data_IF_460949466921
#
_entry.id   IF_460949466921
#
_cell.length_a   1.000
_cell.length_b   1.000
_cell.length_c   1.000
_cell.angle_alpha   90.00
_cell.angle_beta   90.00
_cell.angle_gamma   90.00
#
_symmetry.space_group_name_H-M   'P 1'
#
loop_
_entity.id
_entity.type
_entity.pdbx_description
1 polymer ?
#
# COMPACT_ATOMS: atom_id res chain seq x y z
N UNK A 1 21.86 -0.01 -11.66
CA UNK A 1 20.57 0.17 -10.52
C UNK A 1 18.82 0.15 -11.71
N UNK A 2 18.57 -0.66 -11.69
CA UNK A 2 17.51 -0.76 -12.66
C UNK A 2 16.25 -0.46 -11.55
N UNK A 3 15.64 0.76 -11.50
CA UNK A 3 14.75 0.52 -10.88
C UNK A 3 13.30 -0.47 -11.61
N UNK A 4 12.89 -1.19 -11.19
CA UNK A 4 11.48 -2.10 -11.50
C UNK A 4 10.43 -1.30 -10.76
N UNK A 5 10.21 -0.04 -11.80
CA UNK A 5 9.11 0.75 -11.32
C UNK A 5 8.04 -0.34 -11.71
N UNK A 6 7.22 -0.79 -11.31
CA UNK A 6 5.65 -1.28 -11.65
C UNK A 6 5.22 -0.45 -12.30
N UNK A 7 4.33 -0.68 -13.54
CA UNK A 7 3.62 0.15 -14.15
C UNK A 7 2.54 0.16 -13.87
N UNK A 8 2.03 0.88 -12.66
CA UNK A 8 0.77 1.83 -11.90
C UNK A 8 0.24 2.40 -13.21
N UNK A 9 -0.70 1.68 -13.99
CA UNK A 9 -1.89 2.54 -15.10
C UNK A 9 -2.81 3.08 -13.53
N UNK A 10 -3.23 4.39 -13.89
CA UNK A 10 -4.10 5.14 -12.80
C UNK A 10 -5.08 4.92 -13.66
N UNK A 11 -5.79 3.53 -13.22
CA UNK A 11 -7.10 3.19 -13.89
C UNK A 11 -8.12 3.88 -13.12
N UNK A 12 -9.26 4.75 -13.99
CA UNK A 12 -9.78 5.97 -13.47
C UNK A 12 -11.41 5.44 -12.64
N UNK A 13 -10.76 5.94 -11.23
CA UNK A 13 -12.08 6.06 -10.61
C UNK A 13 -12.20 7.39 -9.57
N UNK A 14 -13.48 8.31 -9.63
CA UNK A 14 -13.80 9.59 -10.11
C UNK A 14 -12.90 10.06 -8.71
N UNK A 15 -12.52 11.46 -8.84
CA UNK A 15 -11.98 12.19 -7.79
C UNK A 15 -13.29 12.88 -7.05
N UNK A 16 -14.66 12.27 -7.33
CA UNK A 16 -15.81 13.03 -7.13
C UNK A 16 -16.36 12.56 -5.85
N UNK A 17 -16.06 11.63 -4.53
CA UNK A 17 -16.41 11.80 -3.72
C UNK A 17 -15.48 11.76 -2.65
N UNK A 18 -14.47 12.90 -2.87
CA UNK A 18 -13.63 13.41 -2.08
C UNK A 18 -14.15 14.35 -1.24
N UNK A 19 -14.15 15.06 0.44
CA UNK A 19 -14.66 16.08 0.69
C UNK A 19 -14.22 17.00 -0.16
N UNK A 20 -14.75 18.24 0.19
CA UNK A 20 -14.16 19.21 -0.96
C UNK A 20 -12.65 19.82 -0.65
N UNK A 21 -12.42 19.94 0.73
CA UNK A 21 -11.24 20.17 0.98
C UNK A 21 -9.88 19.18 0.80
N UNK A 22 -10.41 18.43 1.15
CA UNK A 22 -9.37 17.36 0.58
C UNK A 22 -9.33 17.04 -1.06
N UNK A 23 -10.07 16.83 -1.77
CA UNK A 23 -9.85 17.36 -3.19
C UNK A 23 -8.64 18.07 -3.66
N UNK A 24 -8.85 19.51 -3.45
CA UNK A 24 -8.45 20.49 -3.75
C UNK A 24 -7.21 20.13 -3.12
N UNK A 25 -6.69 19.22 -2.09
CA UNK A 25 -5.20 19.36 -1.50
C UNK A 25 -4.55 18.01 -2.23
N UNK A 26 -5.33 17.03 -3.03
CA UNK A 26 -5.05 16.06 -3.53
C UNK A 26 -4.64 16.63 -4.92
N UNK A 27 -5.56 17.25 -5.97
CA UNK A 27 -5.33 17.14 -7.10
C UNK A 27 -4.29 17.39 -7.52
N UNK A 28 -3.41 18.43 -7.33
CA UNK A 28 -2.12 18.86 -7.68
C UNK A 28 -1.22 18.07 -6.97
N UNK A 29 -1.40 16.80 -6.74
CA UNK A 29 -0.40 15.58 -5.95
C UNK A 29 -0.04 14.83 -6.39
N UNK A 30 1.46 14.73 -6.40
CA UNK A 30 1.61 13.29 -7.41
C UNK A 30 0.87 11.74 -6.71
N UNK A 31 1.20 11.13 -7.87
CA UNK A 31 0.02 10.26 -8.12
C UNK A 31 -0.11 9.46 -6.72
N UNK A 32 1.44 8.98 -6.14
CA UNK A 32 1.28 7.91 -5.11
C UNK A 32 0.30 8.86 -3.76
N UNK A 33 0.82 10.33 -3.41
CA UNK A 33 -0.01 10.84 -2.51
C UNK A 33 -1.48 10.97 -2.71
N UNK A 34 -1.91 11.32 -3.72
CA UNK A 34 -3.17 10.92 -4.63
C UNK A 34 -3.93 9.40 -4.61
N UNK A 35 -3.45 8.68 -4.17
CA UNK A 35 -4.07 7.33 -4.23
C UNK A 35 -4.16 6.91 -2.82
N UNK A 36 -2.70 7.63 -1.35
CA UNK A 36 -3.12 7.51 -0.28
C UNK A 36 -4.51 7.93 0.16
N UNK A 37 -4.31 9.66 -0.19
CA UNK A 37 -5.37 10.30 0.05
C UNK A 37 -6.93 9.58 -0.41
N UNK A 38 -7.05 8.90 -1.49
CA UNK A 38 -8.47 8.34 -1.93
C UNK A 38 -8.48 7.42 -0.95
N UNK A 39 -7.75 6.44 -0.49
CA UNK A 39 -7.14 5.59 0.56
C UNK A 39 -7.91 5.94 2.01
N UNK A 40 -7.74 6.39 2.26
CA UNK A 40 -7.86 7.66 3.61
C UNK A 40 -9.41 7.79 3.64
N UNK A 41 -9.71 8.65 2.46
CA UNK A 41 -11.55 9.20 2.01
C UNK A 41 -12.09 7.71 2.09
N UNK A 42 -12.42 6.64 1.42
CA UNK A 42 -12.75 5.70 1.57
C UNK A 42 -12.81 4.97 2.77
N UNK A 43 -11.94 4.89 3.61
CA UNK A 43 -11.93 4.37 5.07
C UNK A 43 -13.16 5.75 5.99
N UNK A 44 -12.55 6.73 5.74
CA UNK A 44 -13.87 7.98 6.81
C UNK A 44 -15.38 7.52 5.77
N UNK A 45 -15.55 7.26 4.82
CA UNK A 45 -16.99 7.51 4.18
C UNK A 45 -17.36 5.84 4.63
N UNK A 46 -16.52 5.20 4.53
CA UNK A 46 -17.21 3.38 5.02
C UNK A 46 -17.71 3.43 6.99
N UNK A 47 -16.65 4.31 7.67
CA UNK A 47 -16.74 4.62 9.20
C UNK A 47 -17.77 5.55 9.35
N UNK A 48 -18.51 6.50 8.23
CA UNK A 48 -19.59 6.96 8.22
C UNK A 48 -20.97 6.36 8.18
N UNK A 49 -20.63 5.53 6.63
CA UNK A 49 -21.42 4.35 6.82
C UNK A 49 -22.23 3.06 7.62
N UNK A 50 -20.99 2.82 8.24
CA UNK A 50 -21.04 2.25 9.77
C UNK A 50 -20.70 1.07 9.11
N UNK A 51 -19.96 0.77 7.73
CA UNK A 51 -19.37 -0.29 7.20
C UNK A 51 -18.36 -0.62 8.01
N UNK A 52 -18.35 -1.98 8.42
CA UNK A 52 -17.62 -3.36 8.80
C UNK A 52 -16.63 -3.36 8.08
N UNK A 53 -15.08 -2.72 8.11
CA UNK A 53 -14.53 -3.29 7.51
C UNK A 53 -13.74 -4.45 8.77
N UNK A 54 -13.43 -5.73 8.10
CA UNK A 54 -12.54 -6.96 8.53
C UNK A 54 -10.92 -6.42 8.75
N UNK A 55 -10.30 -6.38 9.17
CA UNK A 55 -9.02 -6.46 9.50
C UNK A 55 -7.89 -7.97 9.05
N UNK A 56 -7.10 -7.66 8.22
CA UNK A 56 -6.54 -8.59 7.75
C UNK A 56 -5.28 -8.48 8.49
N UNK A 57 -4.80 -9.99 8.62
CA UNK A 57 -3.42 -10.21 9.58
C UNK A 57 -2.44 -10.44 8.75
N UNK A 58 -1.43 -9.20 8.28
CA UNK A 58 -0.44 -9.32 7.38
C UNK A 58 0.96 -9.31 8.20
N UNK A 59 2.13 -10.04 7.40
CA UNK A 59 3.63 -9.97 8.30
C UNK A 59 4.15 -8.96 7.69
N UNK A 60 4.27 -7.77 7.85
CA UNK A 60 5.34 -6.78 7.53
C UNK A 60 5.85 -6.30 8.78
N UNK A 61 7.57 -6.23 8.07
CA UNK A 61 8.79 -6.30 8.43
C UNK A 61 9.14 -5.30 9.51
N UNK A 62 9.69 -5.36 10.41
CA UNK A 62 9.70 -4.57 11.67
C UNK A 62 10.53 -3.49 11.21
N UNK A 63 11.11 -3.11 10.33
CA UNK A 63 11.89 -1.81 9.45
C UNK A 63 10.74 -1.15 8.83
N UNK A 64 10.30 -1.52 8.03
CA UNK A 64 9.15 -1.64 6.94
C UNK A 64 7.66 -0.67 8.13
N UNK A 65 7.48 -1.52 9.20
CA UNK A 65 6.59 -1.09 10.26
C UNK A 65 7.30 -0.03 10.55
N UNK A 66 8.10 0.73 10.96
CA UNK A 66 8.94 1.61 11.04
C UNK A 66 9.18 2.74 10.39
N UNK A 67 8.97 2.39 9.67
CA UNK A 67 9.49 3.40 8.10
C UNK A 67 7.81 3.77 7.75
N UNK A 68 6.96 2.78 7.74
CA UNK A 68 5.51 3.50 7.64
C UNK A 68 4.99 3.95 8.72
N UNK A 69 5.62 3.99 10.02
CA UNK A 69 5.20 5.52 11.58
C UNK A 69 5.58 6.30 11.08
N UNK A 70 6.97 6.20 10.81
CA UNK A 70 7.68 7.61 10.60
C UNK A 70 6.70 8.72 9.30
N UNK A 71 6.63 8.17 8.41
CA UNK A 71 6.22 8.52 7.11
C UNK A 71 4.72 9.00 7.55
N UNK A 72 3.69 8.12 8.51
CA UNK A 72 2.40 8.40 8.89
C UNK A 72 2.82 9.83 9.71
N UNK A 73 3.77 9.99 10.93
CA UNK A 73 3.93 10.79 11.13
C UNK A 73 3.86 12.49 10.74
N UNK A 74 5.03 12.22 9.92
CA UNK A 74 5.05 13.38 8.66
C UNK A 74 4.01 13.62 7.92
N UNK A 75 3.30 13.04 7.18
CA UNK A 75 2.31 13.41 5.85
C UNK A 75 1.02 13.80 7.07
N UNK A 76 0.56 12.90 8.44
CA UNK A 76 -0.16 14.14 9.05
C UNK A 76 -0.16 15.54 9.38
N UNK A 77 1.25 15.71 9.57
CA UNK A 77 1.72 17.11 10.06
C UNK A 77 1.27 17.69 8.90
N UNK A 78 1.76 17.40 7.51
CA UNK A 78 2.12 18.28 6.30
C UNK A 78 0.89 18.20 5.80
N UNK A 79 -0.29 17.22 5.55
CA UNK A 79 -1.59 17.03 4.79
C UNK A 79 -2.47 17.21 5.98
N UNK A 80 -2.58 17.20 7.22
CA UNK A 80 -3.62 17.52 8.04
C UNK A 80 -4.46 16.54 8.60
N UNK A 81 -4.13 15.73 7.83
CA UNK A 81 -4.83 14.29 7.84
C UNK A 81 -5.09 13.56 9.30
N UNK A 82 -5.82 14.28 10.26
CA UNK A 82 -5.41 13.96 11.40
C UNK A 82 -5.97 12.23 11.88
N UNK A 83 -6.71 11.84 11.11
CA UNK A 83 -7.11 10.48 11.08
C UNK A 83 -6.79 9.39 9.78
N UNK A 84 -5.36 9.82 9.47
CA UNK A 84 -4.71 8.72 8.68
C UNK A 84 -3.73 7.50 9.78
N UNK A 85 -4.12 6.34 8.89
CA UNK A 85 -3.01 6.02 10.27
C UNK A 85 -2.11 4.83 8.81
N UNK A 86 -1.48 3.92 9.67
CA UNK A 86 -0.63 2.89 8.97
C UNK A 86 -1.39 2.24 7.88
N UNK A 87 -2.39 1.80 8.22
CA UNK A 87 -3.41 0.67 7.33
C UNK A 87 -3.86 1.53 5.90
N UNK A 88 -3.86 2.62 6.07
CA UNK A 88 -4.18 3.35 4.93
C UNK A 88 -2.95 3.45 3.58
N UNK A 89 -2.03 3.33 3.97
CA UNK A 89 -0.70 3.05 3.44
C UNK A 89 -0.55 1.59 2.72
N UNK A 90 -0.67 0.75 3.59
CA UNK A 90 -0.82 -1.03 3.46
C UNK A 90 -1.73 -0.85 2.12
N UNK A 91 -3.26 -0.39 2.63
CA UNK A 91 -3.93 -0.12 1.60
C UNK A 91 -3.80 0.31 -0.10
N UNK A 92 -3.33 1.40 0.13
CA UNK A 92 -2.52 2.01 -0.77
C UNK A 92 -1.36 1.01 -1.73
N UNK A 93 -0.62 0.55 -1.10
CA UNK A 93 0.27 -0.29 -1.22
C UNK A 93 -0.32 -1.68 -2.30
N UNK A 94 -1.35 -2.31 -1.88
CA UNK A 94 -1.81 -3.28 -2.50
C UNK A 94 -2.74 -2.73 -3.43
N UNK A 95 -3.74 -1.28 -3.49
CA UNK A 95 -3.99 -0.85 -5.03
C UNK A 95 -3.07 -0.65 -6.04
N UNK A 96 -1.82 -0.02 -5.46
CA UNK A 96 -0.66 -0.34 -6.83
C UNK A 96 -0.06 -1.26 -6.78
N UNK A 97 0.08 -2.56 -6.77
CA UNK A 97 0.18 -3.93 -6.57
C UNK A 97 -1.24 -4.71 -7.43
N UNK A 98 -2.49 -4.53 -7.32
CA UNK A 98 -3.16 -4.52 -7.71
C UNK A 98 -3.16 -4.02 -9.28
N UNK A 99 -2.41 -2.86 -9.60
CA UNK A 99 -2.57 -2.52 -11.18
C UNK A 99 -1.57 -2.87 -11.64
N UNK A 100 -0.52 -4.21 -10.98
CA UNK A 100 -0.06 -4.79 -11.95
C UNK A 100 -0.44 -5.62 -12.87
N UNK A 101 -0.32 -6.06 -13.96
CA UNK A 101 -0.57 -6.43 -15.09
C UNK A 101 -0.97 -8.02 -15.20
N UNK A 102 0.12 -8.70 -14.64
CA UNK A 102 0.09 -10.39 -14.15
C UNK A 102 0.43 -11.00 -12.80
N UNK A 103 0.00 -12.08 -12.53
CA UNK A 103 0.19 -13.27 -11.19
C UNK A 103 2.17 -13.56 -11.23
N UNK A 104 2.72 -13.59 -12.44
CA UNK A 104 4.07 -13.51 -12.93
C UNK A 104 4.96 -12.52 -12.76
N UNK A 105 4.53 -11.42 -12.66
CA UNK A 105 4.89 -10.03 -11.75
C UNK A 105 4.81 -9.61 -10.65
N UNK A 106 3.91 -10.31 -10.00
CA UNK A 106 3.58 -9.82 -8.54
C UNK A 106 4.96 -11.63 -7.61
N UNK A 107 4.96 -12.55 -8.57
CA UNK A 107 5.71 -13.43 -8.08
C UNK A 107 7.02 -13.00 -7.62
N UNK A 108 7.53 -12.75 -9.25
CA UNK A 108 8.94 -11.79 -9.34
C UNK A 108 9.55 -11.05 -8.23
N UNK A 109 8.14 -10.34 -8.42
CA UNK A 109 8.62 -8.94 -7.22
C UNK A 109 8.85 -10.13 -5.86
N UNK A 110 7.81 -10.92 -5.54
CA UNK A 110 8.17 -11.45 -3.70
C UNK A 110 8.99 -12.43 -3.87
N UNK A 111 9.72 -12.83 -5.03
CA UNK A 111 11.18 -13.62 -4.80
C UNK A 111 12.15 -12.89 -4.65
N UNK A 112 12.25 -11.56 -5.59
CA UNK A 112 13.11 -10.52 -5.00
C UNK A 112 13.17 -10.16 -3.89
N UNK A 113 12.05 -9.60 -3.05
CA UNK A 113 12.18 -9.05 -1.71
C UNK A 113 12.42 -10.24 -0.86
N UNK A 114 12.47 -11.99 -1.19
CA UNK A 114 12.54 -12.81 -0.57
C UNK A 114 14.35 -13.08 -0.60
N UNK A 115 15.29 -13.10 -1.20
CA UNK A 115 16.17 -12.95 -1.90
C UNK A 115 16.98 -12.25 -1.17
N UNK A 116 16.54 -10.41 -1.58
CA UNK A 116 16.93 -9.80 -0.08
C UNK A 116 17.06 -9.59 1.18
N UNK A 117 15.74 -10.29 1.55
CA UNK A 117 15.57 -10.56 2.99
C UNK A 117 16.17 -11.90 3.55
N UNK A 118 16.58 -12.84 2.89
CA UNK A 118 17.45 -14.26 3.35
C UNK A 118 18.87 -14.01 4.12
N UNK A 119 19.22 -12.46 3.70
CA UNK A 119 20.61 -12.14 4.54
C UNK A 119 20.32 -11.62 5.96
N UNK A 120 18.79 -10.94 6.44
CA UNK A 120 18.49 -10.44 7.42
C UNK A 120 17.46 -10.79 8.00
N UNK A 121 17.82 -11.89 9.38
CA UNK A 121 16.64 -12.19 9.93
C UNK A 121 16.25 -11.99 11.44
N UNK A 122 15.09 -11.05 11.22
CA UNK A 122 14.30 -10.61 12.03
C UNK A 122 13.24 -11.13 12.04
N UNK A 123 12.65 -11.43 13.46
CA UNK A 123 11.47 -12.20 13.91
C UNK A 123 10.08 -10.92 13.24
N UNK A 124 9.80 -11.51 12.65
CA UNK A 124 7.79 -10.74 12.30
C UNK A 124 7.13 -10.96 12.51
N UNK A 125 6.72 -10.62 13.78
CA UNK A 125 5.03 -10.62 14.27
C UNK A 125 4.15 -10.20 12.94
N UNK A 126 2.91 -10.94 12.75
CA UNK A 126 1.77 -10.66 12.28
C UNK A 126 1.17 -9.26 12.79
N UNK A 127 0.56 -8.06 12.27
CA UNK A 127 0.25 -7.03 12.58
C UNK A 127 -1.52 -6.84 11.85
N UNK A 128 -2.33 -6.33 12.48
CA UNK A 128 -3.71 -6.07 11.63
C UNK A 128 -3.55 -5.00 11.39
N UNK A 129 -4.38 -4.94 10.01
CA UNK A 129 -4.25 -3.96 9.76
C UNK A 129 -5.86 -3.82 8.65
N UNK A 130 -6.50 -2.68 8.29
CA UNK A 130 -7.70 -2.48 8.32
C UNK A 130 -7.95 -1.78 6.76
N UNK A 131 -8.12 -2.97 5.90
CA UNK A 131 -8.14 -2.73 4.43
C UNK A 131 -9.34 -2.42 3.34
N UNK A 132 -9.44 -2.17 2.32
CA UNK A 132 -10.41 -1.73 1.52
C UNK A 132 -11.18 -3.20 1.67
N UNK A 133 -12.62 -3.68 1.72
CA UNK A 133 -13.00 -5.17 1.18
C UNK A 133 -12.32 -5.83 -0.66
N UNK A 134 -12.49 -4.82 -1.19
CA UNK A 134 -11.48 -4.93 -2.50
C UNK A 134 -10.26 -5.35 -2.36
N UNK A 135 -9.17 -4.91 -1.79
CA UNK A 135 -7.67 -5.07 -1.35
C UNK A 135 -7.66 -6.47 -0.40
N UNK A 136 -8.72 -6.67 0.58
CA UNK A 136 -8.92 -7.53 1.19
C UNK A 136 -8.90 -9.06 0.34
N UNK A 137 -9.68 -8.86 -0.69
CA UNK A 137 -10.67 -9.83 -1.50
C UNK A 137 -9.06 -10.20 -2.19
N UNK A 138 -8.24 -9.56 -2.79
CA UNK A 138 -7.38 -9.27 -3.74
C UNK A 138 -6.11 -10.21 -3.13
N UNK A 139 -5.70 -10.09 -1.89
CA UNK A 139 -4.78 -10.04 -1.50
C UNK A 139 -4.97 -11.72 -1.15
N UNK A 140 -6.04 -12.22 -1.03
CA UNK A 140 -6.33 -13.61 -0.94
C UNK A 140 -6.51 -14.32 -2.29
N UNK A 141 -6.67 -14.16 -2.71
CA UNK A 141 -6.71 -14.27 -4.47
C UNK A 141 -5.58 -14.99 -5.27
N UNK A 142 -4.57 -13.57 -5.26
CA UNK A 142 -3.40 -13.75 -5.30
C UNK A 142 -2.74 -14.92 -4.58
N UNK A 143 -2.40 -14.82 -3.29
CA UNK A 143 -2.21 -16.00 -2.18
C UNK A 143 -2.95 -17.28 -2.56
N UNK A 144 -3.66 -17.92 -2.87
CA UNK A 144 -4.23 -18.73 -3.58
C UNK A 144 -3.66 -19.07 -4.87
N UNK A 145 -3.47 -18.11 -5.74
CA UNK A 145 -2.96 -18.29 -7.64
C UNK A 145 -1.69 -18.90 -6.68
N UNK A 146 -0.61 -17.78 -6.23
CA UNK A 146 0.65 -18.03 -5.49
C UNK A 146 1.04 -19.58 -5.15
N UNK A 147 0.09 -20.31 -3.83
CA UNK A 147 0.06 -21.29 -3.41
C UNK A 147 0.01 -22.33 -4.94
N UNK A 148 -0.63 -22.48 -6.15
CA UNK A 148 -1.10 -23.02 -6.65
C UNK A 148 -0.15 -23.41 -7.72
N UNK A 149 0.80 -22.23 -8.27
CA UNK A 149 2.23 -22.46 -8.31
C UNK A 149 3.30 -23.27 -7.54
N UNK A 150 3.06 -23.57 -6.50
CA UNK A 150 3.80 -23.64 -5.26
C UNK A 150 4.40 -22.87 -4.98
N UNK A 151 4.08 -21.75 -4.75
CA UNK A 151 5.12 -20.47 -4.27
C UNK A 151 4.22 -20.15 -2.91
N UNK A 152 4.11 -21.20 -2.00
CA UNK A 152 3.68 -21.39 -0.50
C UNK A 152 4.49 -19.97 0.46
N UNK A 153 3.96 -19.54 1.07
CA UNK A 153 4.50 -18.24 2.15
C UNK A 153 5.23 -17.29 1.17
N UNK A 154 4.50 -17.31 0.07
CA UNK A 154 4.77 -15.87 -0.78
C UNK A 154 4.69 -14.39 -0.63
N UNK A 155 3.45 -14.89 0.25
CA UNK A 155 2.23 -13.42 0.56
C UNK A 155 2.88 -12.45 1.62
N UNK A 156 3.56 -12.96 2.16
CA UNK A 156 4.17 -11.67 2.89
C UNK A 156 5.48 -10.95 2.76
N UNK A 157 6.03 -12.09 1.42
CA UNK A 157 7.27 -11.00 0.88
C UNK A 157 6.53 -10.10 -0.44
N UNK A 158 5.51 -10.63 -1.03
CA UNK A 158 4.78 -10.24 -1.77
C UNK A 158 4.27 -8.65 -0.90
N UNK A 159 3.68 -8.77 -0.02
CA UNK A 159 3.55 -7.64 0.90
C UNK A 159 4.33 -6.56 1.43
N UNK A 160 5.41 -6.90 1.56
CA UNK A 160 6.49 -6.46 2.02
C UNK A 160 6.88 -5.76 1.07
N UNK A 161 7.26 -6.30 -0.43
CA UNK A 161 8.13 -5.28 -1.52
C UNK A 161 6.96 -4.38 -1.72
N UNK A 162 5.51 -4.56 -2.11
CA UNK A 162 4.61 -3.58 -2.09
C UNK A 162 4.58 -2.23 -1.50
N UNK A 163 4.38 -2.32 -0.01
CA UNK A 163 5.07 -1.21 0.96
C UNK A 163 6.73 -0.63 0.68
N UNK A 164 7.43 -1.32 0.42
CA UNK A 164 8.35 -1.00 0.73
C UNK A 164 8.66 -0.07 -1.21
N UNK A 165 8.04 -0.42 -2.16
CA UNK A 165 7.80 0.29 -3.66
C UNK A 165 6.82 1.19 -3.18
N UNK A 166 5.69 0.98 -2.36
CA UNK A 166 4.57 2.36 -2.56
C UNK A 166 5.70 3.08 -1.34
N UNK A 167 6.51 3.50 -0.50
CA UNK A 167 7.09 4.31 0.42
C UNK A 167 8.43 4.78 -0.24
N UNK A 168 9.18 4.09 -0.93
CA UNK A 168 10.12 4.65 -1.92
C UNK A 168 9.68 5.77 -2.77
N UNK A 169 8.50 5.30 -3.31
CA UNK A 169 7.59 6.24 -4.49
C UNK A 169 7.33 7.91 -4.08
N UNK A 170 6.65 7.72 -2.83
CA UNK A 170 6.78 8.56 -1.84
C UNK A 170 7.43 9.84 -1.39
N UNK A 171 8.79 9.12 -1.01
CA UNK A 171 10.16 9.51 -0.77
C UNK A 171 10.64 10.70 -2.21
N UNK A 172 9.80 9.04 -3.40
CA UNK A 172 10.91 10.06 -4.64
C UNK A 172 10.13 11.62 -5.52
N UNK A 173 8.50 11.42 -4.78
CA UNK A 173 7.69 12.48 -5.47
C UNK A 173 7.81 13.63 -4.52
N UNK A 174 8.42 13.50 -3.42
CA UNK A 174 8.59 14.37 -2.35
C UNK A 174 10.19 14.81 -2.56
N UNK A 175 10.91 14.11 -2.64
CA UNK A 175 12.57 14.26 -3.19
C UNK A 175 12.47 15.46 -4.70
N UNK A 176 10.99 15.15 -5.01
CA UNK A 176 11.29 15.78 -6.84
C UNK A 176 11.20 17.22 -6.28
N UNK A 177 10.08 17.77 -5.44
CA UNK A 177 9.69 19.18 -5.40
C UNK A 177 8.20 19.21 -6.20
N UNK A 178 7.72 18.36 -5.78
CA UNK A 178 6.29 18.44 -6.33
C UNK A 178 5.20 18.77 -4.89
N UNK A 179 5.60 20.33 -4.74
CA UNK A 179 5.03 21.17 -3.47
C UNK A 179 4.35 22.06 -4.13
#
# INVERSE_FOLDING_TARGET
MITSSLPYSPATTNVDALPGGLRTLLQDRPVYYGLLGRCYAAAIQARTARVKHKKKSLRIYQDLAHALTVQNIQDKRELKLAGLVVSHYVDAALTVGRGAETTDQLLELAHQERDDRIADVSENHPNHYTLSPTNAAWIDEVTDDMRAVGSKGMQAYLVNALVRHFLANLSNERARGAF
#
